data_IF_200101633339
#
_entry.id   IF_200101633339
#
_cell.length_a   1.000
_cell.length_b   1.000
_cell.length_c   1.000
_cell.angle_alpha   90.00
_cell.angle_beta   90.00
_cell.angle_gamma   90.00
#
_symmetry.space_group_name_H-M   'P 1'
#
loop_
_entity.id
_entity.type
_entity.pdbx_description
1 polymer ?
#
# COMPACT_ATOMS: atom_id res chain seq x y z
N UNK A 1 -9.44 -22.46 -3.75
CA UNK A 1 -10.13 -22.44 -3.07
C UNK A 1 -9.49 -23.47 -1.87
N UNK A 2 -9.00 -24.60 -2.30
CA UNK A 2 -8.74 -25.57 -1.26
C UNK A 2 -7.34 -25.15 -0.63
N UNK A 3 -6.28 -24.48 -1.59
CA UNK A 3 -5.28 -24.04 -1.14
C UNK A 3 -5.57 -22.86 0.12
N UNK A 4 -6.50 -21.96 -0.31
CA UNK A 4 -7.34 -20.87 0.85
C UNK A 4 -7.48 -21.50 2.06
N UNK A 5 -8.08 -22.66 2.22
CA UNK A 5 -8.70 -22.63 3.25
C UNK A 5 -7.97 -23.56 3.99
N UNK A 6 -6.58 -24.01 3.87
CA UNK A 6 -5.50 -24.67 4.00
C UNK A 6 -4.54 -23.60 5.40
N UNK A 7 -4.69 -23.05 4.52
CA UNK A 7 -3.81 -21.45 4.56
C UNK A 7 -4.45 -20.16 5.52
N UNK A 8 -5.78 -19.44 5.29
CA UNK A 8 -6.61 -19.06 6.07
C UNK A 8 -7.60 -19.46 6.91
N UNK A 9 -7.00 -19.18 8.20
CA UNK A 9 -7.98 -19.75 9.71
C UNK A 9 -9.39 -19.23 9.46
N UNK A 10 -10.10 -19.58 8.88
CA UNK A 10 -11.29 -19.25 8.73
C UNK A 10 -12.57 -20.04 9.14
N UNK A 11 -13.26 -20.27 9.93
CA UNK A 11 -14.31 -20.77 11.17
C UNK A 11 -15.62 -20.45 11.06
N UNK A 12 -16.21 -21.45 11.46
CA UNK A 12 -18.02 -21.63 11.00
C UNK A 12 -18.58 -20.14 11.59
N UNK A 13 -18.00 -20.09 12.69
CA UNK A 13 -18.35 -18.64 14.01
C UNK A 13 -18.15 -17.52 12.84
N UNK A 14 -17.25 -17.60 12.20
CA UNK A 14 -16.86 -16.44 11.68
C UNK A 14 -18.04 -15.44 11.13
N UNK A 15 -17.67 -13.77 11.07
CA UNK A 15 -18.54 -13.02 10.30
C UNK A 15 -17.68 -12.09 9.58
N UNK A 16 -17.80 -12.18 8.33
CA UNK A 16 -16.59 -10.97 7.53
C UNK A 16 -17.61 -9.87 6.84
N UNK A 17 -17.11 -8.92 6.85
CA UNK A 17 -17.70 -7.43 6.51
C UNK A 17 -16.85 -7.34 4.92
N UNK A 18 -18.07 -7.43 3.89
CA UNK A 18 -17.97 -7.61 2.67
C UNK A 18 -18.12 -5.67 2.35
N UNK A 19 -17.41 -4.93 1.50
CA UNK A 19 -17.65 -3.69 1.99
C UNK A 19 -16.85 -3.36 0.07
N UNK A 20 -15.94 -4.44 -0.63
CA UNK A 20 -15.51 -4.29 -2.08
C UNK A 20 -16.61 -4.56 -2.93
N UNK A 21 -16.16 -4.06 -4.27
CA UNK A 21 -16.93 -4.83 -5.46
C UNK A 21 -16.78 -6.18 -5.29
N UNK A 22 -17.92 -6.88 -5.34
CA UNK A 22 -17.43 -8.57 -6.25
C UNK A 22 -17.43 -8.44 -7.64
N UNK A 23 -17.27 -7.66 -8.29
CA UNK A 23 -16.91 -7.54 -9.62
C UNK A 23 -15.16 -7.22 -9.66
N UNK A 24 -14.43 -7.28 -8.13
CA UNK A 24 -13.39 -7.72 -7.80
C UNK A 24 -12.56 -9.07 -7.68
N UNK A 25 -11.87 -9.60 -7.89
CA UNK A 25 -11.37 -10.72 -7.95
C UNK A 25 -10.95 -11.48 -6.60
N UNK A 26 -10.06 -10.27 -6.03
CA UNK A 26 -9.69 -11.02 -4.25
C UNK A 26 -10.86 -10.55 -3.40
N UNK A 27 -11.99 -9.74 -3.52
CA UNK A 27 -13.39 -9.41 -2.47
C UNK A 27 -14.11 -10.93 -2.88
N UNK A 28 -14.37 -11.36 -4.17
CA UNK A 28 -14.95 -12.68 -4.62
C UNK A 28 -14.41 -13.79 -4.09
N UNK A 29 -12.96 -14.04 -4.15
CA UNK A 29 -12.54 -14.84 -3.52
C UNK A 29 -12.35 -15.16 -2.45
N UNK A 30 -11.78 -14.10 -1.52
CA UNK A 30 -11.30 -14.07 -0.26
C UNK A 30 -12.64 -13.94 0.86
N UNK A 31 -13.17 -12.49 0.51
CA UNK A 31 -14.48 -12.27 1.09
C UNK A 31 -15.39 -13.08 0.99
N UNK A 32 -15.73 -13.72 -0.41
CA UNK A 32 -16.91 -13.70 -0.31
C UNK A 32 -16.60 -15.64 -0.28
N UNK A 33 -15.94 -16.43 -1.96
CA UNK A 33 -16.41 -17.64 -1.50
C UNK A 33 -15.88 -18.63 -0.45
N UNK A 34 -14.23 -17.77 0.23
CA UNK A 34 -13.83 -18.49 1.08
C UNK A 34 -14.51 -18.30 2.35
N UNK A 35 -15.22 -17.51 2.59
CA UNK A 35 -16.24 -17.72 4.15
C UNK A 35 -17.23 -18.25 4.10
N UNK A 36 -17.98 -18.17 2.32
CA UNK A 36 -19.53 -19.30 2.46
C UNK A 36 -18.88 -20.69 2.53
N UNK A 37 -17.66 -21.24 1.57
CA UNK A 37 -16.85 -22.86 1.99
C UNK A 37 -16.42 -23.11 3.35
N UNK A 38 -16.16 -22.70 4.07
CA UNK A 38 -16.04 -22.91 5.31
C UNK A 38 -17.01 -22.36 6.32
N UNK A 39 -18.44 -22.49 6.11
CA UNK A 39 -19.19 -22.14 6.74
C UNK A 39 -19.60 -20.75 7.43
N UNK A 40 -18.66 -20.01 7.23
CA UNK A 40 -18.97 -18.75 7.91
C UNK A 40 -19.66 -17.85 7.32
N UNK A 41 -20.02 -16.74 7.97
CA UNK A 41 -21.01 -15.39 7.67
C UNK A 41 -20.59 -14.47 6.89
N UNK A 42 -20.87 -13.97 6.08
CA UNK A 42 -20.62 -12.70 5.10
C UNK A 42 -21.72 -11.76 4.87
N UNK A 43 -21.61 -10.80 5.65
CA UNK A 43 -21.95 -9.33 5.86
C UNK A 43 -22.31 -8.64 5.13
N UNK A 44 -22.82 -7.83 4.50
CA UNK A 44 -22.39 -6.62 3.40
C UNK A 44 -22.87 -5.48 3.61
N UNK A 45 -21.80 -4.08 4.00
CA UNK A 45 -21.68 -3.18 4.08
C UNK A 45 -22.68 -2.14 3.34
N UNK A 46 -23.47 -1.39 3.88
CA UNK A 46 -23.86 -0.30 3.41
C UNK A 46 -23.38 0.31 1.88
N UNK A 47 -22.29 0.88 2.79
CA UNK A 47 -21.40 1.51 1.61
C UNK A 47 -20.06 1.80 2.88
N UNK A 48 -18.96 2.43 1.65
CA UNK A 48 -17.73 2.83 2.51
C UNK A 48 -18.09 3.94 2.99
N UNK A 49 -18.67 4.84 3.17
CA UNK A 49 -18.96 6.11 3.72
C UNK A 49 -19.77 5.75 5.42
N UNK A 50 -20.18 4.28 5.59
CA UNK A 50 -21.36 3.61 6.48
C UNK A 50 -20.53 2.78 7.13
N UNK A 51 -19.33 2.30 6.66
CA UNK A 51 -17.90 1.29 6.97
C UNK A 51 -18.12 1.66 8.88
N UNK A 52 -17.70 2.62 9.31
CA UNK A 52 -17.44 2.82 10.73
C UNK A 52 -18.73 2.13 11.24
N UNK A 53 -19.86 2.68 11.05
CA UNK A 53 -20.83 2.10 11.50
C UNK A 53 -21.28 0.74 11.86
N UNK A 54 -20.95 0.47 10.72
CA UNK A 54 -21.63 -0.72 10.03
C UNK A 54 -20.06 -1.73 10.91
N UNK A 55 -18.71 -1.89 11.36
CA UNK A 55 -18.05 -2.28 11.91
C UNK A 55 -18.72 -1.98 13.06
N UNK A 56 -19.19 -1.38 14.06
CA UNK A 56 -20.05 -1.26 14.72
C UNK A 56 -20.92 -1.86 15.39
N UNK A 57 -21.93 -2.11 13.97
CA UNK A 57 -23.07 -2.88 14.20
C UNK A 57 -23.04 -4.43 13.92
N UNK A 58 -22.03 -4.77 13.20
CA UNK A 58 -22.12 -6.07 12.70
C UNK A 58 -20.57 -6.79 13.77
N UNK A 59 -19.95 -6.34 14.28
CA UNK A 59 -18.73 -6.92 14.92
C UNK A 59 -18.43 -7.97 13.95
N UNK A 60 -17.56 -7.50 13.32
CA UNK A 60 -17.22 -8.77 12.06
C UNK A 60 -15.87 -9.35 13.13
N UNK A 61 -15.35 -10.58 12.75
CA UNK A 61 -14.06 -11.09 13.02
C UNK A 61 -13.07 -10.87 11.84
N UNK A 62 -13.60 -11.14 10.95
CA UNK A 62 -12.75 -11.05 9.28
C UNK A 62 -13.10 -10.27 8.88
N UNK A 63 -11.92 -8.91 8.50
CA UNK A 63 -11.67 -8.35 7.86
C UNK A 63 -10.73 -8.29 6.45
N UNK A 64 -11.27 -8.70 5.36
CA UNK A 64 -10.81 -8.33 4.02
C UNK A 64 -10.58 -7.13 3.44
N UNK A 65 -9.35 -6.57 3.05
CA UNK A 65 -9.36 -4.78 2.99
C UNK A 65 -8.40 -4.64 1.63
N UNK A 66 -8.08 -3.31 1.52
CA UNK A 66 -7.22 -3.00 0.77
C UNK A 66 -6.41 -1.71 2.08
N UNK A 67 -5.16 -1.55 1.44
CA UNK A 67 -3.98 -0.62 2.31
C UNK A 67 -4.54 0.78 2.60
N UNK A 68 -5.36 1.64 1.87
CA UNK A 68 -5.64 3.24 1.86
C UNK A 68 -7.08 2.71 2.99
N UNK A 69 -7.54 1.50 3.14
CA UNK A 69 -8.83 1.77 3.97
C UNK A 69 -7.89 1.58 5.31
N UNK A 70 -6.90 0.82 5.85
CA UNK A 70 -5.95 0.85 7.03
C UNK A 70 -5.52 2.29 7.51
N UNK A 71 -4.80 2.83 6.05
CA UNK A 71 -4.18 4.04 6.27
C UNK A 71 -5.27 4.77 6.96
N UNK A 72 -6.34 5.39 5.68
CA UNK A 72 -7.56 6.15 6.73
C UNK A 72 -7.70 6.21 7.95
N UNK A 73 -7.83 4.60 8.38
CA UNK A 73 -8.34 4.41 9.77
C UNK A 73 -6.99 4.97 11.11
N UNK A 74 -5.51 4.75 10.53
CA UNK A 74 -4.60 4.86 11.23
C UNK A 74 -4.34 6.65 11.05
N UNK A 75 -4.99 7.42 10.07
CA UNK A 75 -4.56 8.81 10.04
C UNK A 75 -6.03 9.33 11.00
N UNK A 76 -7.32 8.89 11.39
CA UNK A 76 -8.23 9.29 12.00
C UNK A 76 -7.84 8.91 13.34
N UNK A 77 -7.20 7.77 13.72
CA UNK A 77 -6.49 7.24 15.24
C UNK A 77 -5.80 8.58 15.67
N UNK A 78 -4.63 8.74 14.83
CA UNK A 78 -3.79 9.66 15.12
C UNK A 78 -3.56 10.77 15.09
N UNK A 79 -4.75 11.53 14.29
CA UNK A 79 -5.72 12.69 14.34
C UNK A 79 -5.97 13.08 15.90
N UNK A 80 -6.82 11.83 16.58
CA UNK A 80 -7.04 12.43 17.89
C UNK A 80 -6.25 12.05 19.18
N UNK A 81 -5.53 11.16 18.81
CA UNK A 81 -3.86 11.65 19.99
C UNK A 81 -3.57 12.45 19.75
N UNK A 82 -3.66 13.32 18.84
CA UNK A 82 -3.07 15.12 18.95
C UNK A 82 -3.70 15.38 20.27
N UNK A 83 -4.91 15.42 20.23
CA UNK A 83 -5.94 16.14 21.12
C UNK A 83 -5.79 15.20 22.47
N UNK A 84 -5.06 14.90 23.27
CA UNK A 84 -5.26 13.40 24.34
C UNK A 84 -4.18 14.07 24.79
N UNK A 85 -4.34 14.25 26.30
CA UNK A 85 -3.22 14.71 27.15
C UNK A 85 -1.69 13.94 26.90
N UNK A 86 -0.11 14.56 27.07
CA UNK A 86 0.68 13.59 26.78
C UNK A 86 0.71 12.28 27.66
N UNK A 87 0.38 12.41 29.03
CA UNK A 87 0.29 10.97 29.66
C UNK A 87 -0.47 10.24 28.59
N UNK A 88 -1.56 10.13 28.11
CA UNK A 88 -2.22 9.38 27.94
C UNK A 88 -1.56 8.74 26.13
N UNK A 89 -0.64 9.88 25.40
CA UNK A 89 0.05 9.74 24.49
C UNK A 89 1.25 8.49 24.68
N UNK A 90 2.08 8.84 26.07
CA UNK A 90 2.74 8.28 26.16
C UNK A 90 2.29 6.69 26.47
N UNK A 91 1.08 6.33 26.92
CA UNK A 91 0.80 5.08 27.16
C UNK A 91 0.38 4.52 26.10
N UNK A 92 0.05 5.61 25.04
CA UNK A 92 -0.47 4.47 23.85
C UNK A 92 1.48 4.11 23.25
N UNK A 93 2.09 5.13 23.15
CA UNK A 93 3.39 4.38 22.71
C UNK A 93 3.90 3.54 23.20
N UNK A 94 3.76 3.87 24.59
CA UNK A 94 4.13 2.19 25.44
C UNK A 94 3.27 1.32 24.73
N UNK A 95 2.01 1.29 24.54
CA UNK A 95 1.41 0.10 23.96
C UNK A 95 1.76 -0.46 22.60
N UNK A 96 2.12 0.54 22.20
CA UNK A 96 2.60 -0.22 20.65
C UNK A 96 4.11 -0.77 20.92
N UNK A 97 4.95 -0.06 21.61
CA UNK A 97 6.41 -0.78 21.84
C UNK A 97 6.06 -2.14 22.48
N UNK A 98 5.24 -2.29 23.53
CA UNK A 98 5.18 -3.56 24.79
C UNK A 98 4.57 -4.33 23.22
N UNK A 99 3.22 -4.08 22.55
CA UNK A 99 2.91 -5.24 21.45
C UNK A 99 3.62 -5.52 20.15
N UNK A 100 4.35 -4.44 19.97
CA UNK A 100 5.07 -5.17 18.87
C UNK A 100 6.34 -6.34 19.37
N UNK A 101 6.94 -6.08 20.74
CA UNK A 101 7.45 -7.07 21.72
C UNK A 101 6.30 -8.00 21.49
N UNK A 102 5.57 -8.25 21.77
CA UNK A 102 5.07 -9.53 22.17
C UNK A 102 4.61 -9.98 20.80
N UNK A 103 4.39 -8.99 19.80
CA UNK A 103 4.13 -9.98 18.35
C UNK A 103 5.42 -10.35 17.81
N UNK A 104 6.79 -9.80 18.28
CA UNK A 104 8.00 -10.12 17.83
C UNK A 104 8.62 -11.87 18.59
N UNK A 105 7.80 -11.90 20.14
CA UNK A 105 8.55 -13.12 20.96
C UNK A 105 7.12 -14.11 20.50
N UNK A 106 5.99 -14.11 19.99
CA UNK A 106 4.96 -14.74 19.46
C UNK A 106 5.37 -15.96 17.93
N UNK A 107 5.99 -14.59 17.32
CA UNK A 107 6.37 -15.11 16.16
C UNK A 107 7.99 -15.58 16.17
N UNK A 108 8.93 -15.89 17.59
CA UNK A 108 9.77 -16.79 17.76
C UNK A 108 11.31 -16.44 17.68
N UNK A 109 10.78 -14.76 17.39
CA UNK A 109 12.32 -13.33 16.74
C UNK A 109 12.74 -12.62 17.76
N UNK A 110 12.36 -12.69 18.96
CA UNK A 110 12.16 -11.85 20.31
C UNK A 110 12.77 -12.67 21.43
N UNK A 111 13.47 -12.94 22.68
CA UNK A 111 13.46 -13.62 23.63
C UNK A 111 12.37 -12.94 24.33
N UNK A 112 12.09 -13.29 25.70
CA UNK A 112 11.17 -13.06 26.50
C UNK A 112 12.10 -11.96 27.41
N UNK A 113 10.92 -10.99 28.06
CA UNK A 113 11.23 -9.28 28.24
C UNK A 113 10.42 -9.13 29.02
N UNK A 114 10.83 -8.55 30.45
CA UNK A 114 9.80 -8.43 31.37
C UNK A 114 8.63 -7.61 31.25
N UNK A 115 8.88 -6.76 30.23
CA UNK A 115 8.18 -5.86 29.43
C UNK A 115 6.59 -6.39 29.25
N UNK A 116 6.85 -7.60 28.13
CA UNK A 116 5.58 -8.42 28.14
C UNK A 116 5.02 -8.93 29.23
N UNK A 117 4.96 -8.71 30.65
CA UNK A 117 3.77 -8.49 31.96
C UNK A 117 2.97 -7.22 31.62
N UNK A 118 3.14 -6.92 30.71
CA UNK A 118 2.11 -4.99 30.86
C UNK A 118 1.20 -5.41 30.06
N UNK A 119 1.63 -6.40 28.76
CA UNK A 119 0.79 -6.51 27.74
C UNK A 119 -0.63 -6.81 28.04
N UNK A 120 -0.77 -7.32 28.52
CA UNK A 120 -2.51 -8.17 29.51
C UNK A 120 -2.86 -6.63 29.73
N UNK A 121 -2.22 -5.91 30.60
CA UNK A 121 -2.89 -4.65 30.96
C UNK A 121 -2.96 -3.58 30.00
N UNK A 122 -2.32 -3.36 29.07
CA UNK A 122 -2.03 -2.38 28.11
C UNK A 122 -3.07 -2.38 26.90
N UNK A 123 -3.14 -4.00 26.65
CA UNK A 123 -4.36 -4.65 25.63
C UNK A 123 -5.58 -4.20 26.35
N UNK A 124 -5.87 -4.29 27.16
CA UNK A 124 -7.26 -4.17 27.94
C UNK A 124 -7.77 -2.69 28.19
N UNK A 125 -6.52 -1.93 28.29
CA UNK A 125 -6.64 -0.55 29.05
C UNK A 125 -6.75 0.33 27.34
N UNK A 126 -5.80 0.29 26.47
CA UNK A 126 -5.78 0.99 25.21
C UNK A 126 -5.94 0.27 23.90
N UNK A 127 -5.26 -0.93 23.64
CA UNK A 127 -5.51 -1.05 22.38
C UNK A 127 -6.86 -1.93 22.17
N UNK A 128 -7.59 -2.31 22.94
CA UNK A 128 -9.16 -3.29 22.69
C UNK A 128 -10.08 -1.53 22.83
N UNK A 129 -9.40 -0.75 23.31
CA UNK A 129 -10.33 0.46 23.10
C UNK A 129 -10.02 0.75 21.55
N UNK A 130 -9.75 0.86 20.90
CA UNK A 130 -8.64 1.21 19.85
C UNK A 130 -9.67 0.06 18.80
N UNK A 131 -9.38 -0.91 18.92
CA UNK A 131 -10.16 -2.21 18.26
C UNK A 131 -11.60 -2.00 18.73
N UNK A 132 -12.25 -1.74 19.51
CA UNK A 132 -13.69 -1.52 19.53
C UNK A 132 -14.40 -0.50 18.66
N UNK A 133 -13.44 0.31 17.82
CA UNK A 133 -14.05 1.19 17.19
C UNK A 133 -14.28 0.52 15.48
N UNK A 134 -13.46 -0.46 15.53
CA UNK A 134 -13.30 -1.56 14.56
C UNK A 134 -14.05 -2.97 14.66
N UNK A 135 -15.18 -2.79 15.14
CA UNK A 135 -16.32 -3.74 15.64
C UNK A 135 -15.60 -4.75 17.16
N UNK A 136 -14.25 -4.91 17.28
CA UNK A 136 -14.20 -5.18 18.94
C UNK A 136 -13.69 -7.15 18.88
N UNK A 137 -14.08 -7.28 17.90
CA UNK A 137 -14.52 -8.81 17.26
C UNK A 137 -13.73 -9.28 16.31
N UNK A 138 -12.80 -8.36 15.90
CA UNK A 138 -11.79 -8.39 14.53
C UNK A 138 -11.13 -9.35 15.49
N UNK A 139 -10.36 -10.56 14.92
CA UNK A 139 -9.19 -11.55 15.18
C UNK A 139 -8.22 -11.52 13.96
N UNK A 140 -8.52 -11.32 12.69
CA UNK A 140 -8.04 -11.63 11.38
C UNK A 140 -8.38 -10.52 10.57
N UNK A 141 -7.43 -9.85 9.40
CA UNK A 141 -7.67 -8.93 8.80
C UNK A 141 -6.62 -9.11 7.52
N UNK A 142 -6.91 -9.19 6.58
CA UNK A 142 -5.91 -9.72 5.23
C UNK A 142 -5.77 -8.47 4.30
N UNK A 143 -4.89 -8.13 4.37
CA UNK A 143 -4.88 -6.94 3.24
C UNK A 143 -4.10 -7.04 1.54
N UNK A 144 -4.59 -6.92 0.58
CA UNK A 144 -4.19 -6.87 -0.68
C UNK A 144 -4.41 -5.91 -1.91
N UNK A 145 -3.62 -6.38 -2.64
CA UNK A 145 -4.39 -5.24 -4.11
C UNK A 145 -3.37 -4.21 -4.14
N UNK A 146 -2.74 -3.94 -2.87
CA UNK A 146 -1.37 -2.84 -3.29
C UNK A 146 -0.63 -3.59 -1.63
N UNK A 147 0.57 -2.97 -2.01
CA UNK A 147 1.62 -2.86 -1.24
C UNK A 147 0.65 -1.98 0.70
N UNK A 148 1.08 -2.76 1.40
CA UNK A 148 0.73 -2.03 2.73
C UNK A 148 1.98 -1.27 3.35
N UNK A 149 1.89 -0.47 3.90
CA UNK A 149 3.43 0.42 4.77
C UNK A 149 3.49 -0.94 5.52
N UNK A 150 5.46 -0.72 5.89
CA UNK A 150 5.35 -1.46 7.14
C UNK A 150 5.21 -0.91 8.22
N UNK A 151 5.09 0.66 8.55
CA UNK A 151 4.68 1.46 9.52
C UNK A 151 3.24 1.14 10.00
N UNK A 152 2.31 0.92 9.34
CA UNK A 152 1.36 1.19 9.48
C UNK A 152 1.04 -0.41 9.82
N UNK A 153 0.89 -1.38 9.00
CA UNK A 153 1.39 -2.54 9.27
C UNK A 153 1.46 -2.74 11.03
N UNK A 154 2.85 -2.56 10.95
CA UNK A 154 3.48 -2.54 12.66
C UNK A 154 2.16 -1.88 13.34
N UNK A 155 1.79 -0.83 13.22
CA UNK A 155 0.87 0.09 14.14
C UNK A 155 -0.15 -0.65 14.41
N UNK A 156 -1.34 -1.53 13.84
CA UNK A 156 -1.89 -2.60 13.68
C UNK A 156 -1.15 -4.05 14.94
N UNK A 157 -0.28 -4.51 14.17
CA UNK A 157 -0.35 -5.90 14.64
C UNK A 157 0.34 -5.46 16.27
N UNK A 158 0.62 -4.14 16.71
CA UNK A 158 1.04 -3.63 17.85
C UNK A 158 -0.01 -3.67 18.74
N UNK A 159 -1.13 -3.81 17.94
CA UNK A 159 -2.81 -3.22 19.22
C UNK A 159 -3.51 -4.73 18.62
N UNK A 160 -2.36 -5.47 18.51
CA UNK A 160 -3.40 -7.03 18.51
C UNK A 160 -4.15 -7.28 17.77
N UNK A 161 -4.25 -6.51 16.21
CA UNK A 161 -4.71 -7.11 15.44
C UNK A 161 -3.75 -8.00 14.50
N UNK A 162 -4.21 -9.22 14.11
CA UNK A 162 -3.47 -9.97 13.10
C UNK A 162 -3.78 -9.96 11.70
N UNK A 163 -2.75 -8.72 11.57
CA UNK A 163 -2.79 -8.24 9.78
C UNK A 163 -2.03 -8.98 9.12
N UNK A 164 -2.24 -9.86 8.02
CA UNK A 164 -1.52 -10.38 6.83
C UNK A 164 -1.65 -9.83 5.83
N UNK A 165 -0.65 -9.93 5.01
CA UNK A 165 -0.45 -9.33 3.71
C UNK A 165 -0.26 -10.30 2.87
N UNK A 166 -1.46 -10.16 1.77
CA UNK A 166 -1.47 -11.15 0.71
C UNK A 166 -0.86 -10.45 -1.09
N UNK A 167 -0.46 -10.98 -1.67
CA UNK A 167 -0.12 -10.73 -3.17
C UNK A 167 -0.73 -11.55 -4.26
N UNK A 168 -0.85 -11.27 -5.05
CA UNK A 168 -1.07 -11.76 -6.24
C UNK A 168 -2.51 -10.92 -7.26
N UNK A 169 -2.97 -11.44 -8.42
CA UNK A 169 -3.04 -11.21 -9.76
C UNK A 169 -4.88 -11.72 -10.38
N UNK A 170 -4.89 -10.91 -11.03
CA UNK A 170 -6.54 -11.55 -11.53
C UNK A 170 -6.18 -12.85 -12.06
N UNK A 171 -5.15 -12.20 -12.94
CA UNK A 171 -4.58 -13.74 -13.80
C UNK A 171 -3.98 -14.80 -12.89
N UNK A 172 -3.59 -15.18 -11.81
CA UNK A 172 -3.16 -15.74 -10.63
C UNK A 172 -4.66 -16.39 -9.73
N UNK A 173 -6.18 -15.68 -9.61
CA UNK A 173 -7.43 -16.70 -9.29
C UNK A 173 -7.07 -16.37 -7.97
N UNK A 174 -7.27 -15.70 -7.08
CA UNK A 174 -6.49 -14.10 -7.35
C UNK A 174 -4.99 -14.10 -6.40
N UNK A 175 -5.13 -14.93 -5.61
CA UNK A 175 -4.19 -14.73 -4.85
C UNK A 175 -2.56 -16.07 -5.01
N UNK A 176 -1.58 -15.74 -4.86
CA UNK A 176 -0.21 -15.99 -5.66
C UNK A 176 0.25 -16.56 -4.07
N UNK A 177 0.62 -15.67 -2.83
CA UNK A 177 0.99 -16.00 -1.41
C UNK A 177 0.10 -15.16 -0.46
N UNK A 178 0.29 -15.36 0.91
CA UNK A 178 0.36 -14.76 1.97
C UNK A 178 0.89 -14.83 3.16
N UNK A 179 1.15 -14.06 4.16
CA UNK A 179 1.66 -14.07 5.04
C UNK A 179 0.65 -14.97 5.98
N UNK A 180 0.80 -15.52 7.27
CA UNK A 180 0.61 -16.78 7.83
C UNK A 180 0.67 -16.79 9.53
N UNK A 181 -0.11 -16.41 10.50
CA UNK A 181 -0.53 -16.33 11.72
C UNK A 181 0.94 -16.66 12.39
N UNK A 182 1.31 -17.72 11.89
CA UNK A 182 2.45 -18.23 12.63
C UNK A 182 3.84 -17.85 12.08
N UNK A 183 3.79 -17.37 10.68
CA UNK A 183 4.82 -17.04 10.45
C UNK A 183 4.13 -15.51 9.32
N UNK A 184 3.78 -14.45 10.43
CA UNK A 184 4.62 -13.51 9.98
C UNK A 184 5.43 -12.33 9.07
N UNK A 185 5.87 -11.84 8.39
CA UNK A 185 6.75 -10.65 8.61
C UNK A 185 6.37 -9.62 7.64
N UNK A 186 5.75 -8.74 8.45
CA UNK A 186 4.77 -7.24 7.52
C UNK A 186 5.53 -6.84 6.74
N UNK A 187 6.88 -6.76 5.75
CA UNK A 187 7.27 -6.42 4.81
C UNK A 187 7.61 -7.19 3.78
N UNK A 188 6.84 -8.36 4.20
CA UNK A 188 6.83 -9.49 3.19
C UNK A 188 5.20 -10.10 2.97
N UNK A 189 4.98 -10.32 1.24
CA UNK A 189 3.87 -10.83 1.19
C UNK A 189 3.57 -12.56 1.39
N UNK A 190 4.14 -13.10 2.45
CA UNK A 190 4.16 -14.40 2.62
C UNK A 190 4.82 -15.69 2.09
N UNK A 191 5.30 -16.96 2.10
CA UNK A 191 5.15 -17.61 1.13
C UNK A 191 3.90 -18.20 0.25
N UNK A 192 3.99 -18.53 -1.08
CA UNK A 192 3.27 -18.95 -2.09
C UNK A 192 2.42 -20.12 -1.44
N UNK A 193 1.10 -20.10 -2.09
CA UNK A 193 -0.08 -21.41 -1.45
C UNK A 193 0.21 -22.31 -2.06
N UNK A 194 -0.25 -23.00 -0.93
CA UNK A 194 -0.31 -24.35 -1.44
C UNK A 194 -0.80 -24.79 -2.96
N UNK A 195 0.56 -25.81 -3.89
CA UNK A 195 0.52 -25.93 -5.07
C UNK A 195 0.58 -24.66 -6.16
N UNK A 196 1.00 -23.63 -5.55
CA UNK A 196 1.67 -22.37 -6.22
C UNK A 196 3.37 -22.48 -5.84
N UNK A 197 3.48 -22.59 -7.53
CA UNK A 197 5.44 -22.46 -7.84
C UNK A 197 5.45 -20.98 -7.69
N UNK A 198 6.98 -20.52 -7.30
CA UNK A 198 7.67 -18.98 -7.83
C UNK A 198 8.61 -19.47 -8.05
N UNK A 199 8.91 -18.58 -8.85
CA UNK A 199 10.50 -18.44 -8.78
C UNK A 199 11.02 -16.75 -8.87
N UNK A 200 12.60 -16.41 -9.57
CA UNK A 200 12.85 -15.10 -9.49
C UNK A 200 13.42 -15.41 -11.27
N UNK A 201 12.62 -14.64 -11.99
CA UNK A 201 12.87 -14.76 -13.45
C UNK A 201 14.10 -13.59 -14.07
N UNK A 202 13.96 -13.23 -14.84
CA UNK A 202 15.43 -12.13 -15.61
C UNK A 202 14.92 -10.94 -14.82
N UNK A 203 16.00 -9.79 -14.38
CA UNK A 203 15.28 -8.45 -14.48
C UNK A 203 15.03 -8.95 -13.05
N UNK A 204 14.83 -9.83 -12.03
CA UNK A 204 14.20 -10.11 -10.49
C UNK A 204 12.89 -10.13 -10.76
N UNK A 205 12.37 -10.24 -12.10
CA UNK A 205 10.54 -10.46 -12.37
C UNK A 205 9.97 -11.99 -11.32
N UNK A 206 8.99 -11.91 -11.12
CA UNK A 206 8.36 -12.53 -10.01
C UNK A 206 7.35 -13.50 -11.02
N UNK A 207 7.84 -15.15 -11.18
CA UNK A 207 7.22 -15.67 -12.45
C UNK A 207 6.27 -16.54 -11.53
N UNK A 208 5.40 -16.99 -11.53
CA UNK A 208 4.18 -17.81 -11.21
C UNK A 208 3.70 -19.00 -11.71
N UNK A 209 3.65 -20.31 -11.39
CA UNK A 209 2.97 -21.42 -11.98
C UNK A 209 1.95 -22.18 -10.96
N UNK A 210 1.15 -22.56 -11.56
CA UNK A 210 0.46 -23.29 -10.92
C UNK A 210 -1.40 -23.34 -11.52
N UNK A 211 -1.98 -24.30 -10.69
CA UNK A 211 -3.40 -24.38 -11.04
C UNK A 211 -4.25 -23.12 -10.68
N UNK A 212 -3.83 -21.84 -10.56
CA UNK A 212 -4.48 -20.94 -10.26
C UNK A 212 -3.93 -19.67 -11.31
N UNK A 213 -3.37 -19.77 -12.15
CA UNK A 213 -2.86 -19.24 -13.26
C UNK A 213 -3.83 -19.36 -14.35
N UNK A 214 -4.56 -18.22 -14.78
CA UNK A 214 -5.38 -18.09 -15.91
C UNK A 214 -5.14 -19.06 -17.21
N UNK A 215 -6.00 -19.18 -17.91
CA UNK A 215 -5.98 -19.69 -19.12
C UNK A 215 -5.63 -18.88 -20.57
N UNK A 216 -5.97 -17.50 -20.11
CA UNK A 216 -5.27 -16.46 -21.20
C UNK A 216 -6.59 -15.47 -20.94
N UNK A 217 -6.00 -14.72 -21.90
CA UNK A 217 -7.10 -13.44 -22.12
C UNK A 217 -8.48 -13.43 -23.15
N UNK A 218 -9.87 -13.75 -22.89
CA UNK A 218 -10.55 -13.76 -24.05
C UNK A 218 -10.30 -13.06 -25.24
N UNK A 219 -10.24 -13.66 -26.23
CA UNK A 219 -9.70 -12.99 -27.98
C UNK A 219 -9.00 -11.95 -27.91
N UNK A 220 -7.80 -12.66 -26.74
CA UNK A 220 -6.16 -11.80 -27.01
C UNK A 220 -4.81 -12.49 -26.61
N UNK A 221 -5.11 -13.50 -28.15
CA UNK A 221 -3.87 -14.34 -27.31
C UNK A 221 -2.38 -14.13 -27.59
N UNK A 222 -2.08 -12.33 -28.30
CA UNK A 222 -1.10 -12.18 -28.51
C UNK A 222 -0.80 -11.44 -26.81
N UNK A 223 -1.52 -10.80 -25.94
CA UNK A 223 -1.15 -10.59 -24.49
C UNK A 223 -1.52 -11.82 -23.63
N UNK A 224 -1.88 -12.84 -23.93
CA UNK A 224 -2.03 -14.04 -23.24
C UNK A 224 -0.61 -14.66 -23.28
N UNK A 225 0.17 -14.93 -24.65
CA UNK A 225 1.76 -15.18 -24.84
C UNK A 225 2.34 -13.87 -24.60
N UNK A 226 2.00 -13.06 -24.49
CA UNK A 226 3.14 -12.00 -23.25
C UNK A 226 3.15 -11.93 -22.20
N UNK A 227 2.13 -12.62 -21.41
CA UNK A 227 2.26 -13.50 -20.02
C UNK A 227 2.36 -14.48 -19.52
N UNK A 228 2.02 -15.39 -20.22
CA UNK A 228 2.13 -16.43 -20.20
C UNK A 228 3.80 -17.90 -21.11
N UNK A 229 4.37 -17.89 -20.49
CA UNK A 229 5.40 -18.64 -21.65
C UNK A 229 4.88 -20.28 -21.83
N UNK A 230 5.74 -20.77 -22.94
CA UNK A 230 5.27 -21.98 -23.36
C UNK A 230 5.45 -23.10 -21.83
N UNK A 231 6.22 -22.81 -21.32
CA UNK A 231 6.41 -23.59 -19.80
C UNK A 231 5.44 -23.52 -19.28
N UNK A 232 4.23 -22.55 -19.05
CA UNK A 232 3.62 -22.41 -17.86
C UNK A 232 3.67 -21.22 -17.13
N UNK A 233 5.19 -20.54 -17.55
CA UNK A 233 5.07 -19.59 -16.24
C UNK A 233 4.58 -18.26 -16.82
N UNK A 234 3.54 -17.85 -15.49
CA UNK A 234 3.25 -16.51 -15.92
C UNK A 234 4.09 -15.50 -15.55
N UNK A 235 4.76 -14.47 -16.07
CA UNK A 235 5.54 -13.64 -15.38
C UNK A 235 4.01 -12.50 -14.95
N UNK A 236 4.77 -11.95 -13.57
CA UNK A 236 3.60 -11.05 -13.21
C UNK A 236 3.71 -9.76 -13.65
N UNK A 237 4.79 -9.27 -14.17
CA UNK A 237 5.16 -8.28 -14.19
C UNK A 237 5.56 -7.48 -12.98
N UNK A 238 5.70 -7.86 -11.65
CA UNK A 238 6.22 -7.32 -10.71
C UNK A 238 7.74 -8.31 -10.58
N UNK A 239 8.57 -6.99 -9.55
CA UNK A 239 10.18 -7.19 -9.11
C UNK A 239 9.96 -8.02 -7.68
N UNK A 240 10.79 -9.31 -7.47
CA UNK A 240 10.35 -9.64 -6.23
C UNK A 240 11.86 -9.88 -5.81
N UNK A 241 12.25 -10.64 -4.38
CA UNK A 241 13.08 -11.10 -3.83
C UNK A 241 12.47 -12.30 -3.14
N UNK A 242 12.64 -13.70 -2.70
CA UNK A 242 12.16 -14.50 -2.07
C UNK A 242 13.48 -14.72 -0.91
N UNK A 243 12.85 -14.49 0.24
CA UNK A 243 13.89 -14.89 1.11
C UNK A 243 14.14 -16.49 1.61
N UNK A 244 15.12 -16.71 2.28
CA UNK A 244 15.77 -18.48 2.98
C UNK A 244 14.16 -19.11 3.69
N UNK A 245 14.14 -18.49 3.85
CA UNK A 245 12.21 -18.76 4.95
C UNK A 245 11.05 -18.82 3.47
N UNK A 246 11.30 -18.97 2.29
CA UNK A 246 10.40 -18.94 1.35
C UNK A 246 10.06 -17.96 1.27
N UNK A 247 9.78 -16.81 2.32
CA UNK A 247 8.47 -15.40 2.03
C UNK A 247 9.37 -14.59 0.75
N UNK A 248 7.79 -14.31 -0.13
CA UNK A 248 7.86 -12.88 -1.29
C UNK A 248 8.14 -11.57 -0.61
N UNK A 249 9.19 -11.38 -1.34
CA UNK A 249 9.57 -9.68 -0.82
C UNK A 249 8.74 -8.60 -2.61
N UNK A 250 7.90 -8.19 -2.10
CA UNK A 250 7.57 -7.20 -3.68
C UNK A 250 8.61 -5.93 -3.58
N UNK A 251 9.41 -5.71 -4.57
CA UNK A 251 10.29 -4.31 -4.93
C UNK A 251 10.23 -3.46 -5.60
N UNK A 252 8.74 -3.89 -6.46
CA UNK A 252 8.30 -2.96 -7.18
C UNK A 252 7.83 -3.47 -8.83
N UNK A 253 7.49 -2.98 -9.68
CA UNK A 253 6.85 -3.15 -11.20
C UNK A 253 7.96 -3.03 -12.31
N UNK A 254 8.24 -4.07 -13.25
CA UNK A 254 8.79 -4.16 -14.11
C UNK A 254 8.53 -2.45 -15.22
N UNK A 255 6.94 -2.53 -15.39
CA UNK A 255 6.56 -1.35 -16.41
C UNK A 255 6.50 -0.27 -15.14
N UNK A 256 7.06 0.35 -14.20
CA UNK A 256 6.87 1.17 -13.25
C UNK A 256 8.34 1.42 -12.91
N UNK A 257 9.25 0.62 -12.90
CA UNK A 257 10.45 1.11 -12.53
C UNK A 257 10.81 2.57 -13.50
N UNK A 258 11.52 3.00 -12.96
CA UNK A 258 12.10 4.27 -14.33
C UNK A 258 13.64 4.12 -14.19
N UNK A 259 13.43 3.48 -15.21
CA UNK A 259 15.66 3.66 -16.04
C UNK A 259 15.66 5.07 -16.40
N UNK A 260 16.77 5.47 -15.22
CA UNK A 260 17.34 7.06 -16.00
C UNK A 260 18.30 6.93 -16.87
N UNK A 261 18.72 7.90 -17.33
CA UNK A 261 19.64 7.91 -18.64
C UNK A 261 20.82 7.51 -18.50
N UNK A 262 21.19 7.50 -17.45
CA UNK A 262 22.40 6.80 -16.51
C UNK A 262 22.54 5.38 -16.61
N UNK A 263 21.26 5.01 -16.69
CA UNK A 263 20.89 3.14 -16.39
C UNK A 263 20.00 2.88 -15.26
N UNK A 264 20.38 3.80 -13.97
CA UNK A 264 20.07 3.90 -12.64
C UNK A 264 18.50 3.60 -12.65
N UNK A 265 18.24 2.48 -12.10
CA UNK A 265 16.94 1.92 -11.49
C UNK A 265 16.00 2.38 -10.10
N UNK A 266 14.81 2.86 -10.96
CA UNK A 266 14.22 3.58 -9.27
C UNK A 266 13.28 3.17 -9.53
N UNK A 267 11.92 2.53 -8.27
CA UNK A 267 10.97 2.38 -8.12
C UNK A 267 10.47 3.52 -7.41
N UNK A 268 9.39 4.33 -8.34
CA UNK A 268 8.66 5.50 -8.17
C UNK A 268 7.56 5.18 -6.99
N UNK A 269 6.77 3.79 -6.86
CA UNK A 269 5.81 3.82 -6.18
C UNK A 269 6.91 3.60 -4.55
N UNK A 270 7.66 3.61 -4.41
CA UNK A 270 8.00 3.43 -2.90
C UNK A 270 8.47 4.77 -2.76
N UNK A 271 8.71 5.64 -3.74
CA UNK A 271 9.24 6.84 -3.51
C UNK A 271 7.89 7.78 -3.18
N UNK A 272 6.83 7.82 -4.04
CA UNK A 272 5.95 8.15 -3.98
C UNK A 272 5.12 8.42 -2.66
N UNK A 273 5.27 6.91 -1.85
CA UNK A 273 4.68 6.53 -0.49
C UNK A 273 5.30 7.58 0.42
N UNK A 274 6.86 6.74 0.48
CA UNK A 274 7.19 7.91 1.40
C UNK A 274 7.41 9.39 1.50
N UNK A 275 6.91 10.08 0.17
CA UNK A 275 7.04 11.45 0.12
C UNK A 275 5.76 11.88 0.30
N UNK A 276 4.71 10.74 0.01
CA UNK A 276 3.38 11.08 0.88
C UNK A 276 3.18 10.85 2.38
N UNK A 277 4.69 10.56 3.08
CA UNK A 277 4.33 10.76 4.82
C UNK A 277 4.43 12.35 5.38
N UNK A 278 4.85 12.87 5.32
CA UNK A 278 4.49 14.38 5.07
C UNK A 278 3.30 14.81 4.75
N UNK A 279 2.54 15.74 6.15
CA UNK A 279 1.06 16.20 5.67
C UNK A 279 0.60 17.45 4.42
N UNK A 280 1.86 17.89 4.05
CA UNK A 280 1.88 18.84 2.92
C UNK A 280 1.35 17.98 1.41
N UNK A 281 2.10 17.00 1.39
CA UNK A 281 1.47 15.72 0.12
C UNK A 281 0.03 14.85 0.13
N UNK A 282 -0.48 15.26 -0.67
CA UNK A 282 -2.08 14.33 -0.69
C UNK A 282 -1.65 13.54 -2.01
N UNK A 283 -1.21 13.57 -2.82
CA UNK A 283 -0.79 12.46 -4.14
C UNK A 283 0.45 12.72 -4.90
N UNK A 284 1.54 11.96 -5.00
CA UNK A 284 2.38 12.11 -5.66
C UNK A 284 2.69 11.14 -7.08
N UNK A 285 3.24 12.22 -7.94
CA UNK A 285 3.71 11.08 -9.17
C UNK A 285 5.58 11.30 -9.12
N UNK A 286 6.25 10.52 -9.04
CA UNK A 286 7.49 10.10 -9.54
C UNK A 286 7.78 10.24 -11.21
N UNK A 287 8.42 11.11 -11.66
CA UNK A 287 9.07 11.08 -13.17
C UNK A 287 10.16 10.94 -13.80
N UNK A 288 10.58 10.26 -14.51
CA UNK A 288 12.03 10.18 -14.90
C UNK A 288 12.55 9.58 -16.38
N UNK A 289 11.66 8.79 -16.68
CA UNK A 289 11.63 7.55 -17.48
C UNK A 289 12.94 8.22 -18.77
N UNK A 290 14.55 7.95 -18.86
CA UNK A 290 15.02 8.11 -20.05
C UNK A 290 15.73 9.96 -19.77
N UNK A 291 15.33 10.10 -18.82
CA UNK A 291 15.82 11.44 -18.32
C UNK A 291 17.25 11.38 -17.16
N UNK A 292 17.43 12.59 -17.17
CA UNK A 292 18.82 12.90 -16.30
C UNK A 292 18.62 12.54 -14.86
N UNK A 293 17.15 13.39 -14.82
CA UNK A 293 17.12 13.36 -12.81
C UNK A 293 15.80 13.34 -13.23
N UNK A 294 15.08 12.85 -11.74
CA UNK A 294 13.75 12.70 -11.43
C UNK A 294 12.72 13.93 -10.64
N UNK A 295 11.89 14.04 -11.80
CA UNK A 295 10.96 14.94 -11.14
C UNK A 295 9.52 14.23 -10.30
N UNK A 296 9.20 15.49 -9.61
CA UNK A 296 7.80 14.82 -8.81
C UNK A 296 7.08 16.02 -9.35
N UNK A 297 5.44 15.26 -9.52
CA UNK A 297 4.17 15.76 -9.15
C UNK A 297 3.84 15.54 -8.02
N UNK A 298 3.20 17.06 -7.49
CA UNK A 298 2.50 16.75 -6.43
C UNK A 298 1.07 17.33 -5.65
N UNK A 299 0.18 16.74 -5.69
CA UNK A 299 -0.77 17.63 -5.51
C UNK A 299 -0.89 17.94 -3.89
N UNK A 300 -1.35 19.14 -3.12
CA UNK A 300 -0.70 19.59 -1.65
C UNK A 300 -2.15 19.12 -0.96
N UNK A 301 -2.24 18.55 -0.02
CA UNK A 301 -3.36 18.65 1.19
C UNK A 301 -3.67 20.39 1.01
N UNK A 302 -5.16 20.47 0.84
CA UNK A 302 -5.59 21.89 1.02
C UNK A 302 -5.00 22.84 2.31
N UNK A 303 -5.14 21.85 3.57
CA UNK A 303 -5.69 22.37 4.69
C UNK A 303 -4.15 22.69 5.31
N UNK A 304 -2.97 21.56 5.00
CA UNK A 304 -1.74 22.14 5.06
C UNK A 304 -1.18 22.61 4.27
N UNK A 305 -1.49 22.95 2.77
CA UNK A 305 -1.04 24.02 1.99
C UNK A 305 -1.46 25.72 2.71
N UNK A 306 -2.61 25.92 3.20
CA UNK A 306 -2.75 27.35 3.90
C UNK A 306 -1.39 27.50 5.14
N UNK A 307 -1.00 26.55 5.99
CA UNK A 307 0.50 26.41 7.04
C UNK A 307 1.54 27.06 6.71
N UNK A 308 2.09 26.03 5.19
CA UNK A 308 3.11 25.63 4.95
C UNK A 308 2.94 27.25 3.52
N UNK A 309 1.96 27.63 3.04
CA UNK A 309 1.93 28.57 2.51
C UNK A 309 2.53 30.21 3.09
N UNK A 310 1.76 30.65 3.95
CA UNK A 310 2.06 31.45 5.48
C UNK A 310 3.83 30.97 6.09
N UNK A 311 4.12 29.86 6.20
CA UNK A 311 5.82 29.26 7.17
C UNK A 311 6.68 30.21 5.41
N UNK A 312 6.06 29.88 4.36
CA UNK A 312 6.79 30.69 2.94
C UNK A 312 6.83 31.89 3.37
N UNK A 313 6.19 32.50 3.25
CA UNK A 313 5.55 33.87 3.36
C UNK A 313 4.69 34.24 2.36
N UNK A 314 4.12 33.55 1.61
CA UNK A 314 3.45 33.85 0.39
C UNK A 314 1.91 33.58 0.90
N UNK A 315 0.31 33.96 0.09
CA UNK A 315 -0.49 34.19 0.16
C UNK A 315 -1.46 32.93 -0.10
N UNK A 316 -2.15 31.93 0.49
CA UNK A 316 -2.16 30.43 -0.32
C UNK A 316 -2.97 30.77 -1.17
N UNK A 317 -3.98 31.79 -1.33
CA UNK A 317 -5.02 31.95 -2.46
C UNK A 317 -4.63 32.29 -4.07
N UNK A 318 -3.61 32.91 -3.57
CA UNK A 318 -3.09 33.64 -5.12
C UNK A 318 -2.79 32.28 -6.02
N UNK A 319 -3.24 32.51 -7.44
CA UNK A 319 -2.97 31.20 -8.53
C UNK A 319 -1.14 31.32 -8.42
N UNK A 320 -0.49 32.09 -8.60
CA UNK A 320 0.73 31.82 -8.43
C UNK A 320 1.65 31.15 -7.05
N UNK A 321 1.28 31.06 -6.61
CA UNK A 321 1.48 31.01 -5.23
C UNK A 321 2.55 29.71 -5.40
N UNK A 322 1.76 28.48 -6.16
CA UNK A 322 3.00 27.52 -5.92
C UNK A 322 3.82 27.41 -7.02
N UNK A 323 4.11 28.11 -7.73
CA UNK A 323 4.95 28.53 -9.14
C UNK A 323 6.21 29.11 -8.55
N UNK A 324 6.21 29.78 -7.42
CA UNK A 324 7.04 30.67 -6.73
C UNK A 324 8.31 29.67 -6.65
N UNK A 325 9.56 29.81 -6.15
CA UNK A 325 10.69 29.44 -6.77
C UNK A 325 10.88 29.12 -4.84
N UNK A 326 10.79 29.99 -4.15
CA UNK A 326 10.60 29.70 -2.91
C UNK A 326 9.96 28.45 -2.37
N UNK A 327 8.47 28.47 -2.77
CA UNK A 327 7.85 27.14 -2.47
C UNK A 327 7.91 26.16 -3.04
N UNK A 328 8.92 25.99 -4.29
CA UNK A 328 9.64 25.18 -4.74
C UNK A 328 10.52 24.58 -3.87
N UNK A 329 11.51 25.38 -3.68
CA UNK A 329 12.60 24.87 -2.68
C UNK A 329 12.51 24.17 -1.52
N UNK A 330 11.30 24.80 -0.47
CA UNK A 330 10.92 24.11 0.42
C UNK A 330 10.76 22.94 0.31
N UNK A 331 9.56 23.03 -0.91
CA UNK A 331 8.79 21.49 -1.12
C UNK A 331 9.76 20.71 -1.28
N UNK A 332 10.59 20.80 -2.05
CA UNK A 332 12.12 19.67 -2.41
C UNK A 332 12.99 19.42 -0.85
N UNK A 333 13.34 20.55 0.00
CA UNK A 333 13.62 20.15 0.96
C UNK A 333 12.54 19.45 1.71
N UNK A 334 11.58 19.06 1.74
CA UNK A 334 10.55 18.45 2.57
C UNK A 334 10.63 17.04 2.15
N UNK A 335 10.48 16.54 0.33
CA UNK A 335 10.99 15.12 -0.04
C UNK A 335 12.24 15.13 -0.33
N UNK A 336 13.17 15.70 0.13
CA UNK A 336 14.29 15.33 0.47
C UNK A 336 14.72 14.64 1.93
N UNK A 337 14.15 14.68 2.87
CA UNK A 337 13.79 14.41 4.73
C UNK A 337 13.38 13.50 4.02
N UNK A 338 12.21 13.29 3.60
CA UNK A 338 11.05 11.73 3.30
C UNK A 338 11.80 10.46 2.58
N UNK A 339 12.94 11.06 0.81
CA UNK A 339 13.57 10.20 0.63
C UNK A 339 14.83 9.89 0.71
N UNK A 340 15.42 10.41 2.17
CA UNK A 340 16.75 10.27 2.98
C UNK A 340 17.03 8.90 2.83
N UNK A 341 16.81 7.14 2.93
CA UNK A 341 16.84 6.36 3.22
C UNK A 341 16.73 5.74 1.78
N UNK A 342 16.50 6.15 0.37
CA UNK A 342 16.66 5.82 -1.10
C UNK A 342 18.05 6.08 -1.13
N UNK A 343 19.08 5.51 -2.56
CA UNK A 343 20.24 5.41 -2.67
C UNK A 343 20.49 7.05 -3.71
N UNK A 344 21.41 7.21 -3.62
CA UNK A 344 22.07 9.11 -3.51
C UNK A 344 21.62 9.29 -5.27
N UNK A 345 21.50 8.51 -5.99
CA UNK A 345 21.21 8.32 -7.65
C UNK A 345 19.30 8.86 -7.62
N UNK A 346 18.78 8.43 -6.10
CA UNK A 346 17.10 8.17 -6.62
C UNK A 346 16.84 10.05 -5.76
N UNK A 347 17.41 11.18 -6.59
CA UNK A 347 17.42 12.14 -5.94
C UNK A 347 16.26 12.99 -6.89
N UNK A 348 15.18 13.69 -6.10
CA UNK A 348 13.92 14.21 -7.04
C UNK A 348 14.71 16.18 -7.37
N UNK A 349 15.31 16.55 -8.16
CA UNK A 349 15.37 17.65 -8.70
C UNK A 349 14.39 18.72 -8.72
N UNK A 350 13.45 18.20 -9.18
CA UNK A 350 12.34 19.19 -9.48
C UNK A 350 11.09 19.07 -8.98
N UNK A 351 10.18 19.79 -8.55
CA UNK A 351 8.42 19.70 -8.11
C UNK A 351 7.88 20.76 -8.94
N UNK A 352 6.80 19.79 -9.15
CA UNK A 352 5.56 20.74 -9.62
C UNK A 352 4.07 20.33 -8.71
N UNK A 353 3.86 21.25 -8.34
CA UNK A 353 3.09 20.96 -7.20
C UNK A 353 1.61 21.74 -7.55
N UNK A 354 0.36 20.95 -7.36
CA UNK A 354 -1.30 20.59 -8.08
C UNK A 354 -2.09 21.38 -6.56
N UNK A 355 -3.19 22.14 -7.32
CA UNK A 355 -4.26 21.69 -5.93
C UNK A 355 -5.30 21.00 -5.82
N UNK A 356 -5.26 21.14 -7.33
CA UNK A 356 -6.40 20.02 -7.85
C UNK A 356 -6.06 18.43 -7.54
N UNK A 357 -7.21 17.53 -6.91
CA UNK A 357 -6.50 16.46 -6.64
C UNK A 357 -6.64 15.26 -7.96
N UNK A 358 -6.25 14.61 -8.32
CA UNK A 358 -6.35 13.38 -9.46
C UNK A 358 -7.47 12.78 -9.09
N UNK A 359 -8.59 12.82 -9.87
CA UNK A 359 -9.61 11.85 -9.45
C UNK A 359 -10.22 10.53 -10.70
N UNK A 360 -11.65 9.71 -10.08
CA UNK A 360 -11.93 8.92 -11.10
C UNK A 360 -12.52 9.41 -12.12
N UNK A 361 -13.33 10.65 -12.12
CA UNK A 361 -13.95 11.23 -13.14
C UNK A 361 -13.75 12.03 -13.87
N UNK A 362 -12.10 12.41 -13.41
CA UNK A 362 -11.00 13.21 -14.41
C UNK A 362 -10.35 11.79 -14.93
N UNK A 363 -10.60 10.63 -14.77
CA UNK A 363 -10.08 9.72 -15.65
C UNK A 363 -8.99 9.59 -15.18
N UNK A 364 -7.92 10.18 -13.91
CA UNK A 364 -6.54 9.76 -13.77
C UNK A 364 -6.36 8.84 -12.64
N UNK A 365 -7.18 8.75 -12.19
CA UNK A 365 -7.57 7.54 -11.11
C UNK A 365 -8.40 6.02 -12.09
N UNK A 366 -8.18 4.86 -11.60
CA UNK A 366 -8.75 4.06 -11.99
C UNK A 366 -10.55 3.67 -10.46
N UNK A 367 -11.35 3.12 -10.80
CA UNK A 367 -12.73 2.87 -9.75
C UNK A 367 -11.90 2.48 -8.81
N UNK A 368 -10.40 1.84 -8.59
CA UNK A 368 -9.58 0.89 -7.34
C UNK A 368 -8.59 2.18 -7.09
N UNK A 369 -8.83 3.30 -7.20
CA UNK A 369 -7.97 4.45 -6.73
C UNK A 369 -6.84 4.20 -7.17
N UNK A 370 -6.19 3.43 -8.38
CA UNK A 370 -4.71 3.79 -8.70
C UNK A 370 -4.26 4.14 -9.94
N UNK A 371 -3.39 4.90 -10.11
CA UNK A 371 -3.11 6.13 -10.59
C UNK A 371 -2.77 5.41 -12.24
N UNK A 372 -3.42 6.36 -13.21
CA UNK A 372 -2.86 6.13 -14.93
C UNK A 372 -2.09 7.03 -15.12
N UNK A 373 -0.99 6.64 -14.91
CA UNK A 373 0.48 7.74 -14.89
C UNK A 373 0.64 8.08 -16.49
N UNK A 374 0.07 7.48 -17.66
CA UNK A 374 0.07 8.13 -18.95
C UNK A 374 -0.65 9.26 -19.08
N UNK A 375 -1.84 9.06 -18.46
CA UNK A 375 -2.56 9.98 -18.75
C UNK A 375 -2.38 11.23 -17.70
N UNK A 376 -2.02 11.42 -16.51
CA UNK A 376 -0.97 12.33 -15.80
C UNK A 376 -0.32 12.87 -16.83
N UNK A 377 1.14 12.20 -17.20
CA UNK A 377 2.31 12.69 -17.98
C UNK A 377 0.97 13.57 -19.15
N UNK A 378 0.22 13.07 -19.91
CA UNK A 378 -0.54 13.88 -20.76
C UNK A 378 -0.78 14.90 -20.63
N UNK A 379 -1.58 14.97 -19.21
CA UNK A 379 -2.40 16.11 -18.91
C UNK A 379 -1.32 17.38 -18.47
N UNK A 380 0.20 16.99 -17.86
CA UNK A 380 0.92 17.79 -17.37
C UNK A 380 2.58 18.26 -18.36
N UNK A 381 1.90 17.79 -19.34
CA UNK A 381 3.37 17.73 -20.87
C UNK A 381 4.04 18.55 -20.92
N UNK A 382 3.43 20.08 -20.86
CA UNK A 382 4.16 21.24 -21.05
C UNK A 382 4.49 21.72 -20.04
N UNK A 383 4.39 21.78 -18.91
CA UNK A 383 4.68 21.57 -17.34
C UNK A 383 6.16 21.17 -17.21
N UNK A 384 5.81 20.03 -17.51
CA UNK A 384 7.07 18.96 -17.69
C UNK A 384 8.05 18.86 -18.21
N UNK A 385 7.81 19.46 -19.57
CA UNK A 385 8.92 19.94 -20.50
C UNK A 385 9.61 21.20 -19.91
N UNK A 386 9.19 22.25 -19.20
CA UNK A 386 9.75 23.22 -18.97
C UNK A 386 10.39 22.67 -18.12
N UNK A 387 10.18 21.89 -17.14
CA UNK A 387 10.94 21.32 -15.73
C UNK A 387 12.26 20.56 -16.41
N UNK A 388 12.42 19.74 -17.14
CA UNK A 388 13.59 19.61 -17.58
C UNK A 388 14.17 20.04 -18.71
N UNK A 389 13.58 21.41 -19.43
CA UNK A 389 14.29 22.18 -20.15
C UNK A 389 14.16 22.08 -21.47
N UNK A 390 14.14 23.25 -22.39
CA UNK A 390 13.61 22.74 -23.85
C UNK A 390 14.53 21.97 -24.18
N UNK A 391 15.81 21.82 -23.87
CA UNK A 391 16.64 20.83 -24.65
C UNK A 391 16.35 19.21 -25.02
N UNK A 392 15.09 18.97 -24.58
CA UNK A 392 14.79 17.39 -25.01
C UNK A 392 13.77 17.08 -26.31
N UNK A 393 13.20 18.23 -26.81
CA UNK A 393 12.85 17.93 -27.83
C UNK A 393 13.80 17.27 -29.03
N UNK A 394 15.38 17.40 -28.57
CA UNK A 394 16.33 16.43 -29.32
C UNK A 394 16.70 15.11 -29.79
N UNK A 395 16.08 14.79 -28.61
CA UNK A 395 16.60 13.19 -28.18
C UNK A 395 15.41 12.41 -28.74
N UNK A 396 14.23 12.50 -28.33
CA UNK A 396 12.84 11.76 -28.48
C UNK A 396 12.76 11.51 -30.15
N UNK A 397 13.78 12.05 -31.49
CA UNK A 397 13.52 11.83 -32.53
C UNK A 397 14.52 11.53 -33.39
N UNK A 398 15.25 10.64 -32.24
CA UNK A 398 16.60 9.76 -32.84
C UNK A 398 16.62 8.53 -32.25
#
# INVERSE_FOLDING_TARGET
MRAGLKTFDVRPDDCMLSFLPLSHAFERTAGYYLNVMAGGQVAFARSISHLADDLQLIHPTILVSVPRIFERIHGGIRAKLEQVSSTRRKLFELTLEVGWLHFEHAQGRATWHPKLLLWPLLKKLVADKVMTKLGGELRLAISGGAALPPTIARFFISLGLNILQGYGLTETSPVVSVNLTQSNFPESVGPPLPSVEVRIGDQSALMVRGPSVMLGYWNNVEATRSMIAEDGWLNTGDTARISETGHIYITGRLKEIIVLSNGEKVPPGDMEFAIMHDPLFEQVMVLGEGKAFLVALAVVNADAWRQFAVEVGIQPDMPESLQDARVEQKALARITRQIHEFPGYAKIRRVLLLKEPWTIEGGQLTPTLKLRRNRVVAQYEDELHRLYGENSRRMDRL
#
